data_IF_317752596770
#
_entry.id   IF_317752596770
#
_cell.length_a   1.000
_cell.length_b   1.000
_cell.length_c   1.000
_cell.angle_alpha   90.00
_cell.angle_beta   90.00
_cell.angle_gamma   90.00
#
_symmetry.space_group_name_H-M   'P 1'
#
loop_
_entity.id
_entity.type
_entity.pdbx_description
1 polymer ?
#
# COMPACT_ATOMS: atom_id res chain seq x y z
N UNK A 1 -4.50 40.57 18.64
CA UNK A 1 -3.98 39.20 19.17
C UNK A 1 -2.97 39.60 19.81
N UNK A 2 -2.78 38.04 20.33
CA UNK A 2 -1.46 38.17 21.37
C UNK A 2 -0.42 37.96 20.53
N UNK A 3 0.86 38.53 21.00
CA UNK A 3 1.95 38.52 20.46
C UNK A 3 2.51 37.53 20.61
N UNK A 4 2.06 36.29 21.44
CA UNK A 4 2.59 34.82 21.45
C UNK A 4 2.53 34.27 20.04
N UNK A 5 0.38 34.37 19.45
CA UNK A 5 0.41 33.72 19.12
C UNK A 5 0.77 34.26 17.29
N UNK A 6 1.00 35.52 17.48
CA UNK A 6 2.01 36.02 16.17
C UNK A 6 3.04 35.15 16.24
N UNK A 7 3.91 35.31 16.83
CA UNK A 7 5.45 34.76 16.77
C UNK A 7 5.28 33.05 16.48
N UNK A 8 4.08 32.45 17.16
CA UNK A 8 3.67 30.82 16.74
C UNK A 8 3.55 30.69 15.34
N UNK A 9 2.18 31.85 14.82
CA UNK A 9 2.11 31.58 13.70
C UNK A 9 3.06 31.94 12.41
N UNK A 10 4.30 32.79 12.85
CA UNK A 10 5.27 32.81 12.21
C UNK A 10 6.51 31.87 12.31
N UNK A 11 6.71 31.06 13.26
CA UNK A 11 7.26 30.02 13.23
C UNK A 11 7.11 28.70 12.48
N UNK A 12 5.37 28.98 12.68
CA UNK A 12 4.87 27.76 12.10
C UNK A 12 5.13 27.94 10.45
N UNK A 13 4.77 29.13 9.78
CA UNK A 13 5.32 29.68 8.27
C UNK A 13 6.24 29.04 7.97
N UNK A 14 7.57 29.78 8.49
CA UNK A 14 8.55 29.47 8.52
C UNK A 14 8.95 27.94 8.56
N UNK A 15 8.95 26.93 9.52
CA UNK A 15 9.00 25.55 9.48
C UNK A 15 8.34 24.85 8.59
N UNK A 16 6.78 25.19 8.12
CA UNK A 16 6.49 24.52 6.88
C UNK A 16 6.81 25.00 5.63
N UNK A 17 7.59 25.85 5.17
CA UNK A 17 8.35 26.33 4.02
C UNK A 17 9.78 25.71 3.60
N UNK A 18 10.42 25.87 4.74
CA UNK A 18 11.65 24.72 5.16
C UNK A 18 11.05 23.09 4.65
N UNK A 19 10.41 22.66 5.32
CA UNK A 19 9.70 21.58 5.46
C UNK A 19 8.97 21.22 3.92
N UNK A 20 8.31 21.77 3.31
CA UNK A 20 7.57 22.08 1.59
C UNK A 20 9.25 21.91 0.92
N UNK A 21 10.23 22.66 1.32
CA UNK A 21 11.45 23.03 0.51
C UNK A 21 12.22 21.30 0.52
N UNK A 22 12.25 20.71 1.53
CA UNK A 22 12.94 19.58 1.85
C UNK A 22 11.99 18.57 0.99
N UNK A 23 10.89 18.20 1.00
CA UNK A 23 9.74 17.50 0.46
C UNK A 23 10.17 17.53 -1.33
N UNK A 24 10.12 19.08 -1.62
CA UNK A 24 10.38 18.86 -3.06
C UNK A 24 11.74 18.71 -3.59
N UNK A 25 12.49 18.54 -2.48
CA UNK A 25 13.99 18.04 -3.01
C UNK A 25 14.13 16.55 -3.27
N UNK A 26 13.14 15.90 -2.11
CA UNK A 26 13.38 14.84 -2.09
C UNK A 26 12.80 13.93 -2.63
N UNK A 27 11.45 14.47 -3.41
CA UNK A 27 10.28 13.89 -4.20
C UNK A 27 10.86 14.00 -5.44
N UNK A 28 11.76 15.11 -5.83
CA UNK A 28 12.58 15.31 -7.07
C UNK A 28 11.46 15.67 -8.18
N UNK A 29 11.16 17.09 -7.38
CA UNK A 29 10.16 17.79 -8.00
C UNK A 29 10.26 18.11 -9.65
N UNK A 30 11.30 18.78 -9.46
CA UNK A 30 11.77 18.74 -11.18
C UNK A 30 11.57 18.11 -12.34
N UNK A 31 11.97 16.91 -12.12
CA UNK A 31 12.15 15.45 -12.80
C UNK A 31 10.43 14.87 -12.89
N UNK A 32 9.64 15.29 -11.83
CA UNK A 32 8.71 14.78 -11.95
C UNK A 32 7.55 15.40 -12.94
N UNK A 33 7.79 16.98 -12.34
CA UNK A 33 7.47 17.84 -13.35
C UNK A 33 7.26 17.78 -14.85
N UNK A 34 8.50 17.60 -14.78
CA UNK A 34 9.33 17.97 -16.40
C UNK A 34 8.56 15.86 -17.22
N UNK A 35 8.48 15.06 -15.90
CA UNK A 35 7.95 13.62 -16.59
C UNK A 35 6.53 13.92 -17.01
N UNK A 36 5.87 14.79 -16.15
CA UNK A 36 4.41 14.99 -15.76
C UNK A 36 3.94 16.04 -17.44
N UNK A 37 4.99 16.57 -18.25
CA UNK A 37 4.51 17.18 -19.52
C UNK A 37 5.13 16.38 -20.34
N UNK A 38 5.62 15.80 -20.14
CA UNK A 38 6.56 14.35 -21.23
C UNK A 38 4.98 13.46 -21.19
N UNK A 39 4.52 13.25 -20.32
CA UNK A 39 2.84 12.11 -19.87
C UNK A 39 1.93 12.93 -21.09
N UNK A 40 2.35 14.20 -20.24
CA UNK A 40 0.35 14.80 -21.33
C UNK A 40 1.42 14.85 -22.64
N UNK A 41 2.08 15.32 -23.21
CA UNK A 41 2.77 15.56 -24.63
C UNK A 41 2.36 14.22 -25.20
N UNK A 42 2.40 13.02 -24.62
CA UNK A 42 1.84 11.12 -25.82
C UNK A 42 1.13 11.35 -25.29
N UNK A 43 0.11 11.90 -24.50
CA UNK A 43 -1.26 11.60 -24.29
C UNK A 43 -2.16 12.16 -25.22
N UNK A 44 -1.11 13.22 -25.50
CA UNK A 44 -2.06 14.17 -26.82
C UNK A 44 -2.35 13.62 -28.17
N UNK A 45 -0.79 12.70 -28.33
CA UNK A 45 -0.40 11.60 -29.96
C UNK A 45 -1.69 10.92 -29.81
N UNK A 46 -2.38 10.97 -30.52
CA UNK A 46 -4.34 10.10 -31.20
C UNK A 46 -3.68 8.49 -31.23
N UNK A 47 -2.53 8.65 -31.62
CA UNK A 47 -2.04 7.22 -31.99
C UNK A 47 -2.02 6.24 -30.69
N UNK A 48 -1.70 6.87 -29.30
CA UNK A 48 -1.74 5.95 -28.09
C UNK A 48 -3.01 4.95 -27.77
N UNK A 49 -4.11 6.25 -28.16
CA UNK A 49 -5.21 5.70 -28.29
C UNK A 49 -6.13 4.38 -29.11
N UNK A 50 -5.12 3.91 -29.87
CA UNK A 50 -4.79 2.95 -30.47
C UNK A 50 -4.57 1.67 -29.99
N UNK A 51 -3.75 1.80 -28.80
CA UNK A 51 -2.96 0.89 -27.48
C UNK A 51 -3.98 0.92 -26.28
N UNK A 52 -4.98 0.44 -25.92
CA UNK A 52 -5.79 0.93 -24.64
C UNK A 52 -4.76 0.27 -23.44
N UNK A 53 -4.07 -0.37 -23.49
CA UNK A 53 -2.96 -0.65 -22.17
C UNK A 53 -2.03 0.54 -22.22
N UNK A 54 -1.29 0.69 -23.48
CA UNK A 54 -0.36 2.16 -23.04
C UNK A 54 -1.26 2.96 -22.56
N UNK A 55 -2.20 3.22 -22.91
CA UNK A 55 -3.37 4.75 -22.72
C UNK A 55 -3.79 4.82 -21.17
N UNK A 56 -3.84 3.28 -20.53
CA UNK A 56 -4.34 2.92 -19.17
C UNK A 56 -3.15 3.55 -18.69
N UNK A 57 -1.67 2.61 -18.63
CA UNK A 57 -0.73 2.99 -18.28
C UNK A 57 -0.26 4.31 -17.87
N UNK A 58 -0.30 4.90 -19.44
CA UNK A 58 0.41 7.06 -19.04
C UNK A 58 -1.01 7.46 -18.35
N UNK A 59 -1.92 7.06 -18.22
CA UNK A 59 -2.96 7.76 -17.49
C UNK A 59 -2.90 7.48 -15.95
N UNK A 60 -2.16 6.47 -15.91
CA UNK A 60 -2.06 5.67 -13.94
C UNK A 60 -1.12 6.59 -13.82
N UNK A 61 0.29 6.83 -14.51
CA UNK A 61 1.63 7.55 -14.19
C UNK A 61 1.23 9.04 -13.86
N UNK A 62 0.22 9.47 -15.07
CA UNK A 62 0.02 10.47 -14.72
C UNK A 62 -0.80 11.08 -13.89
N UNK A 63 -1.70 10.33 -13.10
CA UNK A 63 -2.68 10.48 -12.07
C UNK A 63 -1.70 10.64 -11.03
N UNK A 64 -0.57 9.83 -10.69
CA UNK A 64 0.30 9.68 -9.81
C UNK A 64 1.25 11.11 -9.86
N UNK A 65 1.75 11.02 -11.08
CA UNK A 65 2.52 12.20 -11.00
C UNK A 65 2.29 13.70 -10.66
N UNK A 66 0.72 14.14 -11.19
CA UNK A 66 -0.02 15.02 -11.37
C UNK A 66 -0.69 15.07 -9.20
N UNK A 67 -0.87 14.41 -8.84
CA UNK A 67 -1.07 14.03 -7.01
C UNK A 67 -0.01 14.83 -6.57
N UNK A 68 1.63 14.53 -6.81
CA UNK A 68 2.80 15.17 -6.26
C UNK A 68 3.07 16.58 -6.97
N UNK A 69 2.82 16.86 -7.90
CA UNK A 69 3.59 17.87 -8.54
C UNK A 69 2.19 18.66 -8.17
N UNK A 70 0.96 18.58 -8.18
CA UNK A 70 -0.04 19.73 -7.87
C UNK A 70 -0.11 19.78 -6.31
N UNK A 71 0.56 18.82 -5.60
CA UNK A 71 0.25 18.84 -3.97
C UNK A 71 1.46 19.91 -3.55
N UNK A 72 2.48 19.60 -4.25
CA UNK A 72 3.42 20.72 -3.83
C UNK A 72 3.36 21.67 -4.56
N UNK A 73 2.99 22.45 -5.90
CA UNK A 73 3.15 23.64 -6.48
C UNK A 73 1.92 23.93 -5.36
N UNK A 74 0.59 23.72 -5.22
CA UNK A 74 -0.08 24.78 -4.36
C UNK A 74 0.52 24.83 -2.74
N UNK A 75 0.95 23.97 -2.14
CA UNK A 75 1.77 24.34 -0.80
C UNK A 75 2.61 25.35 -0.95
N UNK A 76 3.38 25.00 -2.03
CA UNK A 76 4.61 26.24 -2.35
C UNK A 76 3.72 27.69 -2.26
N UNK A 77 2.47 27.46 -3.14
CA UNK A 77 1.84 28.46 -3.99
C UNK A 77 1.45 29.50 -2.05
N UNK A 78 0.56 28.39 -1.62
CA UNK A 78 -0.09 28.94 -0.66
C UNK A 78 0.90 29.31 0.47
N UNK A 79 1.94 28.97 0.66
CA UNK A 79 2.87 29.31 1.73
C UNK A 79 2.98 30.85 1.49
N UNK A 80 3.52 31.24 0.54
CA UNK A 80 4.26 32.35 0.08
C UNK A 80 2.91 33.27 -0.53
N UNK A 81 1.63 32.66 -0.29
CA UNK A 81 0.79 33.75 -0.47
C UNK A 81 0.01 34.28 1.54
N UNK A 82 0.54 33.02 2.03
CA UNK A 82 0.17 33.29 3.58
C UNK A 82 1.30 34.21 4.18
N UNK A 83 2.71 33.96 3.94
CA UNK A 83 3.71 34.70 4.07
C UNK A 83 3.76 35.77 3.79
N UNK A 84 2.79 36.84 2.88
CA UNK A 84 2.82 38.15 2.29
C UNK A 84 1.66 38.81 2.77
N UNK A 85 0.58 37.97 3.29
CA UNK A 85 -0.56 38.03 4.14
C UNK A 85 -0.08 38.74 5.60
N UNK A 86 0.33 37.80 5.69
CA UNK A 86 1.14 37.79 7.63
C UNK A 86 1.86 39.14 7.70
N UNK A 87 2.48 39.53 6.65
CA UNK A 87 3.86 40.32 6.53
C UNK A 87 2.71 41.81 6.90
N UNK A 88 1.85 41.69 5.79
CA UNK A 88 0.58 42.87 5.61
C UNK A 88 -0.44 43.14 6.95
N UNK A 89 -0.93 42.17 7.34
CA UNK A 89 -1.74 41.91 8.17
C UNK A 89 -0.94 42.46 9.53
N UNK A 90 0.06 41.85 9.78
CA UNK A 90 1.41 42.13 10.92
C UNK A 90 1.71 43.79 11.56
N UNK A 91 1.63 44.06 9.79
CA UNK A 91 1.82 45.83 9.63
C UNK A 91 0.73 46.63 10.01
N UNK A 92 -0.76 46.32 9.45
CA UNK A 92 -1.47 47.02 9.52
C UNK A 92 -2.22 46.82 11.18
N UNK A 93 -2.23 45.24 11.61
CA UNK A 93 -2.62 45.40 12.98
C UNK A 93 -4.13 44.63 12.78
N UNK A 94 -3.97 43.89 11.53
CA UNK A 94 -5.17 43.05 11.01
C UNK A 94 -5.52 41.35 12.11
N UNK A 95 -6.11 41.53 13.17
CA UNK A 95 -6.31 40.29 13.60
C UNK A 95 -7.25 39.92 13.27
N UNK A 96 -8.54 39.80 12.29
CA UNK A 96 -9.31 39.36 11.87
C UNK A 96 -8.11 38.41 10.52
N UNK A 97 -7.89 39.11 9.64
CA UNK A 97 -6.78 38.38 8.78
C UNK A 97 -5.53 37.39 9.61
N UNK A 98 -5.33 37.70 10.70
CA UNK A 98 -4.03 36.80 11.28
C UNK A 98 -5.21 35.64 11.91
N UNK A 99 -6.15 35.55 12.22
CA UNK A 99 -6.76 34.56 12.90
C UNK A 99 -7.28 33.31 11.55
N UNK A 100 -7.59 33.94 10.63
CA UNK A 100 -8.16 33.14 8.89
C UNK A 100 -6.34 32.45 8.37
N UNK A 101 -5.10 32.90 8.86
CA UNK A 101 -4.31 32.33 8.02
C UNK A 101 -3.66 31.32 9.48
N UNK A 102 -4.31 31.71 10.43
CA UNK A 102 -4.08 30.35 11.41
C UNK A 102 -4.94 29.18 10.94
N UNK A 103 -6.00 28.73 10.74
CA UNK A 103 -6.90 28.20 9.57
C UNK A 103 -5.96 27.46 8.78
N UNK A 104 -5.62 28.29 7.71
CA UNK A 104 -5.16 28.61 6.55
C UNK A 104 -3.86 27.40 6.82
N UNK A 105 -3.16 27.59 7.35
CA UNK A 105 -1.58 27.43 7.78
C UNK A 105 -2.11 25.72 8.29
N UNK A 106 -2.69 25.49 9.38
CA UNK A 106 -3.15 24.25 9.94
C UNK A 106 -3.56 23.48 8.38
N UNK A 107 -4.04 23.81 7.67
CA UNK A 107 -4.76 22.78 6.17
C UNK A 107 -3.49 22.78 5.49
N UNK A 108 -2.19 23.88 5.19
CA UNK A 108 -1.36 23.25 4.09
C UNK A 108 -0.19 22.63 5.37
N UNK A 109 -0.23 22.50 6.56
CA UNK A 109 0.21 21.69 7.76
C UNK A 109 -0.44 19.91 7.09
N UNK A 110 -0.92 19.78 7.52
CA UNK A 110 -1.58 18.72 7.55
C UNK A 110 -1.33 18.11 5.97
N UNK A 111 -1.27 18.38 4.61
CA UNK A 111 -1.04 18.02 3.53
C UNK A 111 0.46 17.69 3.26
N UNK A 112 1.10 19.16 4.25
CA UNK A 112 3.12 18.69 3.92
C UNK A 112 3.08 17.52 4.81
N UNK A 113 2.58 17.75 6.30
CA UNK A 113 2.46 15.90 6.65
C UNK A 113 2.19 14.63 6.15
N UNK A 114 0.78 14.80 5.69
CA UNK A 114 0.55 13.45 4.69
C UNK A 114 1.51 13.39 3.73
N UNK A 115 2.37 14.12 3.01
CA UNK A 115 3.45 14.02 1.72
C UNK A 115 4.44 13.24 2.61
N UNK A 116 4.45 13.96 3.99
CA UNK A 116 6.45 13.60 4.23
C UNK A 116 6.13 12.15 5.04
N UNK A 117 4.55 11.89 5.48
CA UNK A 117 3.98 10.76 6.02
C UNK A 117 4.49 9.20 4.45
N UNK A 118 3.68 9.81 3.50
CA UNK A 118 3.76 9.00 1.90
C UNK A 118 5.45 8.54 1.93
N UNK A 119 5.79 9.53 2.15
CA UNK A 119 7.66 9.69 1.92
C UNK A 119 8.35 8.00 2.10
N UNK A 120 7.91 7.64 3.86
CA UNK A 120 7.74 6.66 4.33
C UNK A 120 7.47 4.64 3.59
N UNK A 121 6.66 4.98 3.03
CA UNK A 121 6.45 3.67 2.03
C UNK A 121 7.53 3.70 1.19
N UNK A 122 8.28 2.61 1.48
CA UNK A 122 9.50 2.26 1.02
C UNK A 122 8.73 0.62 0.10
N UNK A 123 8.10 0.21 0.50
CA UNK A 123 7.36 -1.31 0.07
C UNK A 123 6.60 -1.00 -1.49
N UNK A 124 7.19 -1.86 -2.25
CA UNK A 124 6.39 -1.96 -4.00
C UNK A 124 5.16 -1.82 -3.91
N UNK A 125 4.45 -2.64 -2.89
CA UNK A 125 2.43 -2.72 -2.45
C UNK A 125 2.12 -1.62 -2.04
N UNK A 126 3.10 -1.09 -1.02
CA UNK A 126 2.16 0.07 -0.56
C UNK A 126 1.31 0.54 -1.17
N UNK A 127 1.06 1.29 -2.24
CA UNK A 127 -0.04 1.80 -2.83
C UNK A 127 -1.01 0.90 -3.32
N UNK A 128 -0.66 -0.58 -2.92
CA UNK A 128 -2.15 -1.33 -3.12
C UNK A 128 -3.27 -1.18 -1.99
N UNK A 129 -4.44 -1.81 -2.57
CA UNK A 129 -5.43 -2.02 -1.69
C UNK A 129 -4.78 -3.13 -0.96
N UNK A 130 -5.65 -3.54 0.62
CA UNK A 130 -5.52 -4.34 1.31
C UNK A 130 -6.16 -5.31 2.19
N UNK A 131 -6.08 -6.15 2.44
CA UNK A 131 -7.00 -7.20 3.00
C UNK A 131 -6.59 -7.66 4.90
N UNK A 132 -7.32 -7.35 5.95
CA UNK A 132 -6.72 -7.52 7.05
C UNK A 132 -7.62 -8.57 7.32
N UNK A 133 -7.29 -9.76 7.77
CA UNK A 133 -7.72 -10.85 8.77
C UNK A 133 -7.54 -10.52 9.98
N UNK A 134 -8.59 -10.73 11.23
CA UNK A 134 -8.24 -10.52 12.93
C UNK A 134 -8.84 -12.42 13.01
N UNK A 135 -8.08 -12.96 13.89
CA UNK A 135 -8.28 -13.58 14.40
C UNK A 135 -8.19 -13.67 15.86
N UNK A 136 -9.38 -13.79 16.78
CA UNK A 136 -9.44 -14.29 18.26
C UNK A 136 -7.83 -15.52 18.52
N UNK A 137 -7.39 -14.67 19.50
CA UNK A 137 -6.14 -15.75 20.04
C UNK A 137 -6.99 -16.54 21.86
N UNK A 138 -5.61 -16.58 22.33
CA UNK A 138 -6.19 -17.17 24.16
C UNK A 138 -7.41 -16.26 24.60
N UNK A 139 -8.10 -17.02 24.86
CA UNK A 139 -8.90 -15.64 26.19
C UNK A 139 -10.25 -16.23 25.84
N UNK A 140 -10.49 -17.17 25.58
CA UNK A 140 -12.01 -17.36 24.88
C UNK A 140 -12.55 -16.49 24.70
N UNK A 141 -14.05 -15.87 25.27
CA UNK A 141 -15.18 -15.05 25.16
C UNK A 141 -14.94 -13.79 24.93
N UNK A 142 -13.97 -13.34 26.28
CA UNK A 142 -13.22 -12.22 26.52
C UNK A 142 -11.61 -12.13 24.91
N UNK A 143 -10.95 -12.75 24.45
CA UNK A 143 -10.52 -13.07 23.17
C UNK A 143 -11.32 -12.48 21.96
N UNK A 144 -12.37 -13.25 21.92
CA UNK A 144 -13.70 -12.90 21.15
C UNK A 144 -14.19 -11.83 20.76
N UNK A 145 -14.62 -11.00 21.87
CA UNK A 145 -14.66 -9.85 21.88
C UNK A 145 -13.67 -8.72 21.71
N UNK A 146 -12.14 -8.83 22.70
CA UNK A 146 -11.71 -8.22 21.76
C UNK A 146 -11.31 -7.97 20.60
N UNK A 147 -11.48 -9.18 19.43
CA UNK A 147 -11.67 -9.37 18.30
C UNK A 147 -12.14 -8.60 17.67
N UNK A 148 -13.41 -8.63 18.66
CA UNK A 148 -14.57 -7.84 17.58
C UNK A 148 -14.27 -5.92 18.06
N UNK A 149 -13.77 -5.96 18.71
CA UNK A 149 -13.22 -4.43 18.97
C UNK A 149 -12.40 -3.80 18.53
N UNK A 150 -11.03 -4.95 17.63
CA UNK A 150 -10.26 -4.38 17.04
C UNK A 150 -10.87 -4.21 15.33
N UNK A 151 -11.68 -5.06 15.09
CA UNK A 151 -12.76 -5.10 14.08
C UNK A 151 -13.04 -3.57 13.74
N UNK A 152 -13.64 -2.93 14.57
CA UNK A 152 -14.29 -1.48 14.60
C UNK A 152 -13.41 -0.62 14.80
N UNK A 153 -11.91 -0.85 15.75
CA UNK A 153 -11.38 -0.47 15.81
C UNK A 153 -10.34 0.17 13.79
N UNK A 154 -10.39 -0.93 13.65
CA UNK A 154 -9.34 -0.65 12.06
C UNK A 154 -10.28 -0.49 11.13
N UNK A 155 -12.04 -1.07 11.26
CA UNK A 155 -12.85 -0.20 10.37
C UNK A 155 -13.36 1.43 10.33
N UNK A 156 -13.25 1.69 11.82
CA UNK A 156 -13.31 3.57 11.87
C UNK A 156 -11.77 3.99 11.59
N UNK A 157 -10.65 3.50 11.63
CA UNK A 157 -9.35 4.14 10.92
C UNK A 157 -9.15 4.35 9.03
N UNK A 158 -10.17 3.54 9.20
CA UNK A 158 -10.55 3.46 7.04
C UNK A 158 -11.32 4.33 7.13
N UNK A 159 -12.12 4.43 7.67
CA UNK A 159 -13.50 5.78 7.32
C UNK A 159 -12.71 6.82 7.38
N UNK A 160 -12.05 7.07 8.35
CA UNK A 160 -11.16 8.55 9.14
C UNK A 160 -10.25 8.18 7.66
N UNK A 161 -9.51 7.54 7.35
CA UNK A 161 -8.80 7.80 5.80
C UNK A 161 -9.52 8.19 4.73
N UNK A 162 -10.41 7.79 4.36
CA UNK A 162 -11.54 8.19 3.45
C UNK A 162 -11.66 6.75 2.85
N UNK A 163 -10.89 5.77 3.20
CA UNK A 163 -10.88 4.11 2.15
C UNK A 163 -12.47 3.39 2.54
N UNK A 164 -12.57 2.76 1.82
CA UNK A 164 -13.94 1.75 1.48
C UNK A 164 -13.23 0.36 2.08
N UNK A 165 -14.27 -0.05 2.98
CA UNK A 165 -14.53 -0.82 3.93
C UNK A 165 -15.01 -2.43 3.37
N UNK A 166 -15.07 -3.48 2.94
CA UNK A 166 -15.74 -4.08 2.83
C UNK A 166 -15.67 -5.73 3.64
N UNK A 167 -16.58 -5.77 4.30
CA UNK A 167 -16.62 -7.46 5.50
C UNK A 167 -16.50 -8.47 4.09
N UNK A 168 -15.72 -9.25 4.14
CA UNK A 168 -15.41 -10.56 3.33
C UNK A 168 -16.19 -11.43 3.88
N UNK A 169 -15.64 -11.79 4.94
CA UNK A 169 -15.60 -13.16 5.72
C UNK A 169 -15.71 -12.49 7.43
N UNK A 170 -16.83 -12.92 7.92
CA UNK A 170 -17.09 -13.42 9.46
C UNK A 170 -17.86 -14.24 10.25
N UNK A 171 -17.01 -15.16 10.98
CA UNK A 171 -17.23 -16.01 12.24
C UNK A 171 -17.94 -15.40 13.54
N UNK A 172 -18.82 -15.57 13.61
CA UNK A 172 -19.37 -14.95 14.89
C UNK A 172 -18.50 -15.79 16.58
N UNK A 173 -18.52 -15.44 17.62
CA UNK A 173 -18.59 -16.03 18.74
C UNK A 173 -19.45 -16.54 19.88
N UNK A 174 -19.52 -17.56 19.84
CA UNK A 174 -20.45 -18.33 20.61
C UNK A 174 -21.36 -17.55 21.81
N UNK A 175 -20.77 -16.82 22.20
CA UNK A 175 -21.49 -16.04 23.37
C UNK A 175 -21.20 -14.49 23.08
N UNK A 176 -20.66 -13.89 22.59
CA UNK A 176 -19.73 -12.50 22.13
C UNK A 176 -18.92 -12.48 21.16
N UNK A 177 -18.89 -11.39 20.85
CA UNK A 177 -17.80 -10.99 20.05
C UNK A 177 -17.55 -12.10 18.72
N UNK A 178 -16.06 -11.71 17.73
CA UNK A 178 -16.14 -12.83 16.76
C UNK A 178 -14.87 -13.33 17.02
N UNK A 179 -15.07 -14.48 16.23
CA UNK A 179 -14.00 -15.81 16.06
C UNK A 179 -12.55 -15.02 14.82
N UNK A 180 -13.51 -14.89 13.70
CA UNK A 180 -12.48 -14.45 12.85
C UNK A 180 -12.94 -13.37 11.94
N UNK A 181 -12.77 -12.66 11.38
CA UNK A 181 -13.31 -11.49 10.30
C UNK A 181 -12.05 -11.19 9.60
N UNK A 182 -12.27 -10.78 7.82
CA UNK A 182 -11.58 -10.85 6.70
C UNK A 182 -12.56 -9.40 6.07
N UNK A 183 -11.85 -8.47 6.44
CA UNK A 183 -11.98 -7.27 5.70
C UNK A 183 -11.15 -6.69 4.46
N UNK A 184 -11.63 -6.19 3.39
CA UNK A 184 -11.00 -5.38 2.36
C UNK A 184 -11.40 -3.73 2.58
N UNK A 185 -10.03 -3.35 2.43
CA UNK A 185 -9.92 -2.15 2.66
C UNK A 185 -9.50 -1.68 1.37
N UNK A 186 -9.95 -0.19 0.78
CA UNK A 186 -9.69 0.18 -0.68
C UNK A 186 -9.42 1.54 -0.72
N UNK A 187 -8.06 1.96 -1.05
CA UNK A 187 -8.08 3.42 -1.06
C UNK A 187 -6.42 3.35 -1.30
N UNK A 188 -6.15 4.46 -1.59
CA UNK A 188 -5.18 5.29 -2.06
C UNK A 188 -3.30 4.29 -0.82
N UNK A 189 -2.37 3.92 -1.01
CA UNK A 189 -1.67 3.18 -0.17
C UNK A 189 -2.14 2.67 1.04
N UNK A 190 -3.35 1.96 1.10
CA UNK A 190 -4.41 1.38 2.61
C UNK A 190 -3.27 -0.11 2.92
N UNK A 191 -2.57 -0.73 1.58
CA UNK A 191 -1.58 -1.80 2.63
C UNK A 191 -0.26 -0.93 3.03
N UNK A 192 0.06 0.21 2.83
CA UNK A 192 1.19 1.18 3.34
C UNK A 192 0.75 1.66 4.38
N UNK A 193 -0.31 2.06 4.80
CA UNK A 193 -0.90 2.58 6.00
C UNK A 193 -0.82 1.21 7.45
N UNK A 194 -1.20 0.08 6.95
CA UNK A 194 -1.96 -1.32 7.50
C UNK A 194 -0.75 -2.47 7.30
N UNK A 195 -0.07 -2.15 6.95
CA UNK A 195 1.16 -3.20 6.58
C UNK A 195 1.65 -3.37 7.94
N UNK A 196 1.98 -2.34 8.98
CA UNK A 196 3.01 -1.83 9.85
C UNK A 196 2.17 -2.89 11.51
N UNK A 197 0.76 -3.33 10.93
CA UNK A 197 -0.40 -3.43 12.43
C UNK A 197 -0.47 -4.53 12.35
N UNK A 198 0.53 -5.90 11.02
CA UNK A 198 0.42 -7.04 11.39
C UNK A 198 0.82 -7.55 12.55
N UNK A 199 0.11 -8.60 13.55
CA UNK A 199 0.95 -9.14 14.77
C UNK A 199 0.28 -8.95 15.82
N UNK A 200 0.41 -9.41 16.84
CA UNK A 200 -0.37 -9.78 18.25
C UNK A 200 -0.83 -8.66 18.82
N UNK A 201 -2.22 -8.49 19.45
CA UNK A 201 -2.54 -7.00 19.79
C UNK A 201 -3.28 -7.65 21.28
N UNK A 202 -2.93 -7.42 22.42
CA UNK A 202 -2.77 -7.53 23.84
C UNK A 202 -3.87 -7.02 24.19
N UNK A 203 -4.76 -7.28 25.40
CA UNK A 203 -6.23 -6.71 26.08
C UNK A 203 -5.92 -7.06 27.11
N UNK A 204 -5.56 -5.89 28.14
CA UNK A 204 -5.74 -6.34 29.61
C UNK A 204 -6.66 -5.24 30.47
N UNK A 205 -7.78 -5.88 30.59
CA UNK A 205 -9.43 -5.09 31.24
C UNK A 205 -9.90 -5.69 32.62
N UNK A 206 -10.44 -5.31 33.25
CA UNK A 206 -11.52 -6.22 33.80
C UNK A 206 -12.67 -6.10 33.15
N UNK A 207 -12.94 -7.53 33.00
CA UNK A 207 -13.69 -8.25 31.79
C UNK A 207 -15.37 -7.82 32.25
N UNK A 208 -16.22 -7.59 31.31
CA UNK A 208 -17.61 -7.46 31.44
C UNK A 208 -18.07 -9.12 31.34
N UNK A 209 -17.42 -9.80 31.18
CA UNK A 209 -17.96 -11.57 31.19
C UNK A 209 -17.66 -12.21 32.95
N UNK A 210 -17.28 -11.72 33.63
CA UNK A 210 -16.43 -12.35 34.82
C UNK A 210 -17.15 -11.67 36.18
N UNK A 211 -18.17 -12.01 36.37
CA UNK A 211 -19.15 -11.95 37.26
C UNK A 211 -18.21 -11.12 38.95
N UNK A 212 -17.46 -11.83 38.62
CA UNK A 212 -16.12 -11.16 39.73
C UNK A 212 -15.37 -9.98 39.03
N UNK A 213 -15.80 -9.07 37.99
CA UNK A 213 -15.11 -8.36 37.18
C UNK A 213 -13.62 -8.48 37.72
N UNK A 214 -12.76 -9.54 37.33
CA UNK A 214 -11.03 -9.91 37.64
C UNK A 214 -10.75 -9.04 36.46
N UNK A 215 -9.68 -9.27 36.61
CA UNK A 215 -8.77 -8.20 35.61
C UNK A 215 -8.00 -9.55 34.78
N UNK A 216 -8.32 -9.83 33.55
CA UNK A 216 -7.76 -10.41 32.25
C UNK A 216 -7.31 -9.72 31.34
N UNK A 217 -6.77 -11.24 30.61
CA UNK A 217 -5.64 -10.63 29.72
C UNK A 217 -6.16 -11.53 27.97
N UNK A 218 -6.29 -10.90 27.20
CA UNK A 218 -6.40 -11.70 26.18
C UNK A 218 -5.57 -10.72 24.77
N UNK A 219 -5.69 -12.08 23.32
CA UNK A 219 -4.98 -11.66 22.74
C UNK A 219 -5.71 -11.88 21.34
N UNK A 220 -5.59 -11.21 20.25
CA UNK A 220 -6.08 -11.31 19.05
C UNK A 220 -5.10 -10.95 17.82
N UNK A 221 -4.86 -11.76 17.03
CA UNK A 221 -3.96 -11.72 16.21
C UNK A 221 -4.36 -10.76 14.91
N UNK A 222 -3.85 -10.04 14.10
CA UNK A 222 -3.86 -9.15 13.14
C UNK A 222 -3.05 -9.44 11.72
N UNK A 223 -3.84 -9.88 10.69
CA UNK A 223 -2.42 -10.15 9.90
C UNK A 223 -3.26 -9.42 8.23
N UNK A 224 -2.43 -8.44 7.68
CA UNK A 224 -2.53 -7.47 6.67
C UNK A 224 -1.61 -7.96 5.30
N UNK A 225 -2.35 -8.18 4.06
CA UNK A 225 -1.75 -8.60 2.97
C UNK A 225 -2.18 -7.69 2.15
N UNK A 226 -1.10 -7.46 1.35
CA UNK A 226 -1.77 -6.37 -0.04
C UNK A 226 -2.93 -7.24 -0.91
N UNK A 227 -3.50 -6.32 -1.96
CA UNK A 227 -4.45 -7.00 -2.75
C UNK A 227 -3.16 -7.34 -4.20
N UNK A 228 -3.02 -8.30 -4.55
CA UNK A 228 -2.47 -8.11 -5.60
C UNK A 228 -3.49 -8.82 -6.85
N UNK A 229 -2.84 -8.17 -7.70
CA UNK A 229 -3.70 -8.22 -9.09
C UNK A 229 -3.26 -9.51 -10.02
N UNK A 230 -4.08 -10.47 -10.12
CA UNK A 230 -4.38 -11.55 -10.61
C UNK A 230 -4.17 -12.05 -12.37
N UNK A 231 -3.48 -10.41 -13.01
CA UNK A 231 -3.64 -10.60 -14.36
C UNK A 231 -1.81 -10.76 -14.49
N UNK A 232 -1.97 -12.09 -14.90
CA UNK A 232 -0.21 -12.19 -14.98
C UNK A 232 -0.76 -11.92 -16.82
N UNK A 233 0.11 -11.09 -16.66
CA UNK A 233 0.82 -10.61 -18.54
C UNK A 233 2.18 -10.88 -18.48
N UNK A 234 2.03 -11.35 -19.83
CA UNK A 234 3.49 -12.33 -20.41
C UNK A 234 3.97 -11.50 -21.32
N UNK A 235 4.93 -10.33 -21.13
CA UNK A 235 5.28 -9.98 -22.44
C UNK A 235 6.51 -10.66 -22.43
N UNK A 236 7.12 -10.88 -24.04
CA UNK A 236 8.21 -11.78 -24.34
C UNK A 236 8.91 -10.78 -25.50
N UNK A 237 9.86 -10.66 -24.75
CA UNK A 237 10.67 -9.89 -25.55
C UNK A 237 11.96 -10.65 -26.74
N UNK A 238 11.39 -10.16 -28.10
CA UNK A 238 12.40 -10.77 -28.90
C UNK A 238 13.87 -10.95 -28.59
N UNK A 239 14.20 -10.15 -28.15
CA UNK A 239 15.80 -9.94 -27.42
C UNK A 239 16.14 -11.06 -26.72
N UNK A 240 15.13 -11.12 -25.96
CA UNK A 240 15.41 -12.50 -25.06
C UNK A 240 15.21 -13.93 -25.72
N UNK A 241 14.90 -14.00 -26.63
CA UNK A 241 14.72 -15.16 -27.21
C UNK A 241 15.94 -15.71 -28.16
N UNK A 242 15.94 -17.04 -28.89
CA UNK A 242 16.89 -17.72 -29.27
C UNK A 242 16.26 -18.88 -29.87
N UNK A 243 16.10 -18.57 -31.28
CA UNK A 243 15.39 -19.55 -32.23
C UNK A 243 16.18 -20.45 -33.23
N UNK A 244 16.66 -21.34 -32.79
CA UNK A 244 17.07 -22.72 -33.59
C UNK A 244 16.20 -23.16 -34.57
N UNK A 245 15.91 -23.72 -35.76
CA UNK A 245 15.71 -24.14 -36.64
C UNK A 245 16.16 -25.67 -37.20
N UNK A 246 15.61 -26.66 -37.06
CA UNK A 246 16.00 -27.67 -37.14
C UNK A 246 15.16 -29.15 -38.26
N UNK A 247 16.06 -29.93 -38.39
CA UNK A 247 14.98 -31.54 -39.12
C UNK A 247 14.15 -31.76 -38.14
N UNK A 248 13.00 -31.98 -38.54
CA UNK A 248 12.08 -32.72 -37.78
C UNK A 248 12.58 -34.38 -37.90
N UNK A 249 12.41 -35.51 -36.51
CA UNK A 249 13.02 -36.71 -36.13
C UNK A 249 11.52 -37.64 -35.71
N UNK A 250 10.60 -38.05 -36.98
CA UNK A 250 9.81 -39.01 -37.05
C UNK A 250 9.52 -40.02 -37.96
N UNK A 251 8.69 -41.15 -37.29
CA UNK A 251 8.36 -42.10 -38.94
C UNK A 251 7.18 -41.49 -39.89
N UNK A 252 7.96 -40.73 -40.38
CA UNK A 252 6.80 -39.63 -41.46
C UNK A 252 7.91 -39.67 -43.16
N UNK A 253 7.27 -40.04 -44.07
CA UNK A 253 7.89 -40.00 -45.37
C UNK A 253 8.75 -39.40 -45.93
N UNK A 254 9.56 -39.71 -47.20
CA UNK A 254 10.89 -38.45 -47.51
C UNK A 254 10.78 -37.14 -47.89
N UNK A 255 9.74 -36.70 -47.42
CA UNK A 255 9.51 -35.00 -47.23
C UNK A 255 9.68 -34.45 -46.07
N UNK A 256 9.86 -35.12 -44.97
CA UNK A 256 9.39 -34.48 -43.91
C UNK A 256 11.21 -34.55 -43.29
N UNK A 257 12.01 -35.45 -43.81
CA UNK A 257 13.39 -35.34 -43.90
C UNK A 257 14.28 -34.13 -44.61
N UNK A 258 14.15 -33.16 -45.11
CA UNK A 258 14.24 -32.55 -45.91
C UNK A 258 14.35 -30.81 -45.78
N UNK A 259 13.48 -30.51 -44.74
CA UNK A 259 13.11 -29.41 -44.27
C UNK A 259 13.36 -28.98 -43.24
N UNK A 260 14.22 -28.04 -42.67
CA UNK A 260 14.01 -27.41 -41.33
C UNK A 260 13.11 -27.02 -40.67
N UNK A 261 11.75 -27.78 -40.53
CA UNK A 261 10.22 -27.36 -40.45
C UNK A 261 10.24 -27.15 -38.46
N UNK A 262 10.91 -27.58 -37.98
CA UNK A 262 11.02 -27.86 -36.08
C UNK A 262 11.72 -26.73 -35.90
N UNK A 263 11.01 -26.02 -34.62
CA UNK A 263 11.34 -24.83 -34.43
C UNK A 263 11.76 -24.75 -32.77
N UNK A 264 13.04 -24.96 -32.46
CA UNK A 264 13.24 -24.30 -31.05
C UNK A 264 12.85 -22.84 -30.33
N UNK A 265 12.63 -22.62 -29.39
CA UNK A 265 12.53 -21.72 -28.97
C UNK A 265 13.03 -21.33 -27.39
N UNK A 266 14.22 -21.00 -26.75
CA UNK A 266 14.98 -20.35 -25.57
C UNK A 266 14.92 -19.36 -25.24
N UNK A 267 13.84 -19.22 -23.98
CA UNK A 267 14.31 -18.17 -23.37
C UNK A 267 15.01 -17.65 -22.09
N UNK A 268 15.88 -16.66 -22.94
CA UNK A 268 17.16 -16.34 -21.60
C UNK A 268 17.41 -15.99 -20.51
N UNK A 269 16.41 -14.93 -19.98
CA UNK A 269 15.96 -14.98 -18.41
C UNK A 269 15.42 -16.20 -17.36
N UNK A 270 14.52 -16.95 -18.20
CA UNK A 270 14.04 -17.90 -17.52
C UNK A 270 14.43 -19.40 -17.81
N UNK A 271 15.71 -19.55 -18.66
CA UNK A 271 16.02 -20.95 -19.22
C UNK A 271 15.07 -21.86 -20.29
N UNK A 272 13.69 -21.08 -20.01
CA UNK A 272 12.87 -22.43 -20.40
C UNK A 272 13.15 -22.74 -21.92
N UNK A 273 13.02 -24.08 -22.46
CA UNK A 273 12.98 -24.43 -24.00
C UNK A 273 11.64 -24.94 -24.38
N UNK A 274 11.07 -24.67 -25.06
CA UNK A 274 10.17 -25.24 -25.82
C UNK A 274 10.69 -25.69 -27.49
N UNK A 275 10.16 -26.61 -27.74
CA UNK A 275 10.06 -27.36 -29.00
C UNK A 275 8.85 -27.83 -29.83
N UNK A 276 8.69 -27.34 -31.04
CA UNK A 276 7.43 -27.44 -31.90
C UNK A 276 7.91 -28.26 -33.35
N UNK A 277 7.36 -29.44 -33.50
CA UNK A 277 7.63 -29.85 -35.11
C UNK A 277 6.08 -30.92 -35.79
N UNK A 278 4.93 -30.05 -35.46
CA UNK A 278 3.60 -30.65 -35.56
C UNK A 278 3.14 -30.36 -36.68
N UNK A 279 3.66 -29.12 -37.60
CA UNK A 279 3.47 -28.63 -38.81
C UNK A 279 5.13 -28.60 -39.91
N UNK A 280 4.36 -28.82 -41.75
CA UNK A 280 5.23 -28.84 -42.17
C UNK A 280 6.24 -27.43 -42.52
N UNK A 281 4.96 -26.44 -41.87
CA UNK A 281 5.57 -25.10 -41.82
C UNK A 281 5.75 -24.57 -41.00
N UNK A 282 7.53 -24.01 -41.51
CA UNK A 282 7.94 -23.74 -40.07
C UNK A 282 7.53 -22.71 -39.23
N UNK A 283 6.64 -21.80 -40.09
CA UNK A 283 5.61 -20.31 -39.62
C UNK A 283 5.09 -20.62 -38.72
N UNK A 284 4.11 -21.61 -38.79
CA UNK A 284 3.28 -22.52 -37.80
C UNK A 284 3.88 -22.95 -36.53
N UNK A 285 4.91 -23.91 -36.47
CA UNK A 285 5.76 -24.29 -35.83
C UNK A 285 6.30 -23.05 -34.94
N UNK A 286 6.77 -22.25 -35.37
CA UNK A 286 7.06 -20.92 -34.80
C UNK A 286 5.86 -19.98 -33.84
N UNK A 287 4.93 -20.43 -34.46
CA UNK A 287 3.87 -19.46 -33.90
C UNK A 287 3.64 -20.42 -32.63
N UNK A 288 3.22 -21.78 -32.46
CA UNK A 288 2.84 -22.81 -31.48
C UNK A 288 3.91 -22.70 -30.58
N UNK A 289 5.42 -22.49 -30.30
CA UNK A 289 6.29 -22.77 -29.95
C UNK A 289 6.22 -21.27 -29.09
N UNK A 290 5.60 -20.35 -29.52
CA UNK A 290 5.85 -19.00 -29.07
C UNK A 290 4.45 -19.21 -28.17
N UNK A 291 3.36 -19.70 -28.18
CA UNK A 291 2.22 -19.98 -27.07
C UNK A 291 2.95 -21.14 -26.02
N UNK A 292 3.27 -22.38 -26.49
CA UNK A 292 3.68 -22.92 -25.42
C UNK A 292 4.84 -22.01 -24.87
N UNK A 293 5.35 -21.22 -24.96
CA UNK A 293 6.67 -20.43 -24.40
C UNK A 293 5.50 -20.15 -23.41
N UNK A 294 4.68 -18.95 -23.59
CA UNK A 294 3.67 -17.88 -22.80
C UNK A 294 2.98 -19.10 -22.01
N UNK A 295 2.45 -20.13 -22.35
CA UNK A 295 1.71 -21.18 -21.38
C UNK A 295 2.88 -21.20 -20.34
N UNK A 296 3.98 -21.76 -20.36
CA UNK A 296 5.28 -22.18 -19.53
C UNK A 296 5.66 -20.80 -18.93
N UNK A 297 5.69 -19.83 -19.25
CA UNK A 297 6.33 -18.73 -18.53
C UNK A 297 4.98 -18.40 -17.63
N UNK A 298 3.81 -18.08 -18.31
CA UNK A 298 2.56 -18.09 -16.90
C UNK A 298 2.50 -19.17 -16.05
N UNK A 299 2.77 -20.21 -16.29
CA UNK A 299 2.81 -21.50 -15.03
C UNK A 299 4.18 -21.12 -14.48
N UNK A 300 4.85 -20.83 -14.55
CA UNK A 300 6.31 -20.06 -13.85
C UNK A 300 6.35 -19.35 -13.12
N UNK A 301 5.68 -17.80 -13.23
CA UNK A 301 4.72 -16.43 -12.55
C UNK A 301 4.02 -17.13 -11.86
N UNK A 302 2.81 -18.11 -12.18
CA UNK A 302 1.94 -18.30 -11.35
C UNK A 302 2.30 -19.44 -10.13
N UNK A 303 3.52 -20.29 -10.00
CA UNK A 303 3.54 -20.89 -8.94
C UNK A 303 4.76 -19.81 -8.28
N UNK A 304 5.26 -19.29 -8.57
CA UNK A 304 6.38 -17.75 -8.40
C UNK A 304 5.19 -17.11 -7.13
N UNK A 305 4.56 -16.80 -7.77
CA UNK A 305 3.07 -16.05 -7.06
C UNK A 305 2.55 -16.62 -6.07
N UNK A 306 2.17 -18.01 -5.80
CA UNK A 306 1.48 -18.95 -4.81
C UNK A 306 2.62 -19.44 -3.84
N UNK A 307 3.90 -19.68 -4.46
CA UNK A 307 5.38 -19.76 -3.35
C UNK A 307 5.25 -18.63 -2.64
N UNK A 308 5.06 -17.12 -3.12
CA UNK A 308 5.07 -15.87 -2.18
C UNK A 308 3.93 -15.71 -1.16
N UNK A 309 2.78 -16.16 -1.93
CA UNK A 309 1.53 -16.06 -1.06
C UNK A 309 1.62 -17.59 -0.07
N UNK A 310 2.24 -18.32 -0.31
CA UNK A 310 2.39 -19.67 0.80
C UNK A 310 3.32 -19.36 1.76
N UNK A 311 4.24 -18.44 1.47
CA UNK A 311 5.74 -17.80 2.31
C UNK A 311 4.66 -16.58 3.65
N UNK A 312 3.55 -15.91 2.78
CA UNK A 312 2.95 -15.03 3.43
C UNK A 312 1.82 -16.08 4.70
N UNK A 313 1.56 -16.77 4.06
CA UNK A 313 0.49 -17.88 4.64
C UNK A 313 1.03 -18.47 5.99
N UNK A 314 2.23 -19.36 5.62
CA UNK A 314 2.97 -19.52 6.43
C UNK A 314 3.91 -18.19 7.76
N UNK A 315 4.05 -17.32 7.51
CA UNK A 315 4.43 -16.54 8.51
C UNK A 315 3.05 -16.18 8.97
N UNK A 316 1.70 -15.99 8.90
CA UNK A 316 0.94 -16.16 9.52
C UNK A 316 0.32 -16.94 11.25
N UNK A 317 1.10 -18.75 10.56
CA UNK A 317 1.11 -19.74 12.01
C UNK A 317 2.16 -19.34 12.96
N UNK A 318 3.51 -18.09 12.38
CA UNK A 318 4.26 -17.87 13.34
C UNK A 318 4.02 -16.91 14.53
N UNK A 319 2.81 -16.18 13.96
CA UNK A 319 2.36 -15.15 15.23
C UNK A 319 1.91 -15.55 16.38
N UNK A 320 2.75 -16.40 17.05
CA UNK A 320 2.93 -17.08 18.21
C UNK A 320 3.03 -16.02 19.67
N UNK A 321 2.99 -16.11 20.46
CA UNK A 321 3.18 -15.47 21.94
C UNK A 321 4.11 -14.26 21.53
N UNK A 322 5.01 -14.87 20.75
CA UNK A 322 6.04 -13.92 20.48
C UNK A 322 6.19 -12.84 19.51
N UNK A 323 5.21 -12.54 19.37
CA UNK A 323 5.24 -11.11 18.16
C UNK A 323 3.89 -10.33 18.66
N UNK A 324 4.03 -9.78 20.33
CA UNK A 324 3.74 -8.78 20.07
C UNK A 324 3.52 -7.48 20.12
N UNK A 325 3.04 -6.85 19.39
CA UNK A 325 3.20 -5.18 18.76
C UNK A 325 2.61 -4.44 19.38
N UNK A 326 1.31 -4.82 20.48
CA UNK A 326 0.68 -3.65 20.93
C UNK A 326 -0.09 -4.18 22.00
N UNK A 327 0.17 -3.44 23.00
CA UNK A 327 -0.40 -3.50 24.86
C UNK A 327 -1.71 -2.72 24.84
N UNK A 328 -2.50 -2.99 24.97
CA UNK A 328 -4.12 -1.84 25.62
C UNK A 328 -3.92 -2.54 26.81
N UNK A 329 -3.94 -2.01 27.39
CA UNK A 329 -4.24 -1.72 29.40
C UNK A 329 -4.94 -0.22 30.00
N UNK A 330 -6.67 -0.96 29.59
CA UNK A 330 -7.33 -0.18 29.49
C UNK A 330 -8.23 0.64 31.16
N UNK A 331 -7.60 -0.16 32.07
CA UNK A 331 -8.51 -0.06 33.78
C UNK A 331 -6.93 0.79 33.71
N UNK A 332 -5.40 0.95 33.06
CA UNK A 332 -4.81 2.42 33.61
C UNK A 332 -5.03 3.26 32.23
N UNK A 333 -5.91 3.41 31.51
CA UNK A 333 -5.99 4.07 30.28
C UNK A 333 -4.36 4.26 29.70
N UNK A 334 -3.92 3.32 29.11
CA UNK A 334 -2.79 3.13 28.42
C UNK A 334 -2.47 2.35 27.35
N UNK A 335 -2.36 2.93 26.32
CA UNK A 335 -2.00 1.98 24.97
C UNK A 335 -0.26 2.03 24.43
N UNK A 336 0.54 0.81 24.34
CA UNK A 336 1.69 1.15 24.00
C UNK A 336 2.05 0.40 22.83
N UNK A 337 2.92 0.90 22.07
CA UNK A 337 3.53 -0.05 21.07
C UNK A 337 4.70 -0.46 21.57
N UNK A 338 4.95 -2.22 21.52
CA UNK A 338 6.17 -2.41 22.08
C UNK A 338 7.54 -2.44 21.17
N UNK A 339 7.16 -2.11 19.63
CA UNK A 339 8.31 -2.25 18.77
C UNK A 339 8.63 -0.94 19.13
N UNK A 340 8.23 0.17 18.77
CA UNK A 340 8.27 1.69 18.82
C UNK A 340 8.56 2.37 20.10
N UNK A 341 7.85 1.70 21.51
CA UNK A 341 7.87 2.48 22.88
C UNK A 341 6.61 3.62 22.73
N UNK A 342 6.20 3.75 21.23
CA UNK A 342 5.05 5.33 21.76
C UNK A 342 4.05 4.90 22.31
N UNK A 343 3.90 5.55 23.65
CA UNK A 343 2.47 5.20 24.18
C UNK A 343 1.90 6.52 24.46
N UNK A 344 0.18 6.41 24.68
CA UNK A 344 -0.99 7.17 24.63
C UNK A 344 -1.66 7.23 25.61
N UNK A 345 -2.16 7.61 27.01
CA UNK A 345 -3.38 7.69 27.38
C UNK A 345 -5.04 7.84 26.94
N UNK A 346 -4.92 8.30 25.85
CA UNK A 346 -6.32 8.66 24.56
C UNK A 346 -6.72 6.93 24.27
N UNK A 347 -7.38 6.17 25.20
CA UNK A 347 -7.79 4.87 25.06
C UNK A 347 -8.98 4.75 23.99
N UNK A 348 -9.56 6.00 24.49
CA UNK A 348 -10.97 5.92 23.76
C UNK A 348 -10.74 6.22 22.00
N UNK A 349 -10.02 7.31 21.84
CA UNK A 349 -9.49 7.54 20.85
C UNK A 349 -8.94 6.48 19.48
N UNK A 350 -7.94 6.15 20.49
CA UNK A 350 -7.47 4.42 19.65
C UNK A 350 -8.33 3.82 19.45
N UNK A 351 -9.20 3.22 20.38
CA UNK A 351 -10.27 2.43 19.84
C UNK A 351 -11.55 2.82 19.04
N UNK A 352 -11.48 4.03 18.83
CA UNK A 352 -12.34 4.91 17.80
C UNK A 352 -11.47 5.11 16.86
N UNK A 353 -10.61 4.78 16.14
CA UNK A 353 -10.09 4.50 14.69
C UNK A 353 -8.44 5.55 15.25
N UNK A 354 -8.47 6.11 15.67
CA UNK A 354 -7.11 7.35 16.14
C UNK A 354 -5.44 6.57 16.02
N UNK A 355 -5.26 6.08 15.08
CA UNK A 355 -3.87 5.29 14.65
C UNK A 355 -2.93 5.61 14.46
N UNK A 356 -3.02 7.08 13.90
CA UNK A 356 -1.92 7.92 13.17
C UNK A 356 -0.71 7.76 13.56
N UNK A 357 -0.54 8.26 14.81
CA UNK A 357 0.82 8.17 16.01
C UNK A 357 1.11 6.89 15.92
N UNK A 358 0.85 5.85 16.52
CA UNK A 358 1.20 4.18 16.31
C UNK A 358 1.75 4.20 14.88
N UNK A 359 1.19 4.22 13.65
CA UNK A 359 1.60 3.89 12.55
C UNK A 359 2.94 4.50 12.16
N UNK A 360 2.86 6.63 12.56
CA UNK A 360 4.02 6.88 12.12
C UNK A 360 5.64 6.66 12.58
N UNK A 361 5.20 6.00 14.11
CA UNK A 361 6.28 5.80 14.55
C UNK A 361 6.49 4.31 14.03
N UNK A 362 5.93 3.50 13.83
CA UNK A 362 6.16 2.52 13.08
C UNK A 362 6.85 2.14 11.50
N UNK A 363 6.61 2.77 11.17
CA UNK A 363 6.58 3.18 9.44
C UNK A 363 8.11 4.01 9.53
N UNK A 364 8.27 5.37 10.73
CA UNK A 364 9.64 6.21 10.95
C UNK A 364 10.85 5.11 11.65
N UNK A 365 10.50 3.75 12.44
CA UNK A 365 11.26 2.97 12.73
C UNK A 365 12.15 1.58 11.75
N UNK A 366 10.82 1.69 10.47
CA UNK A 366 10.82 0.78 9.30
C UNK A 366 10.53 -0.49 10.03
N UNK A 367 9.66 -0.70 11.03
CA UNK A 367 8.87 -2.03 11.85
C UNK A 367 7.81 -2.36 11.22
#
# INVERSE_FOLDING_TARGET
MEAERINALSALLADMTSREAELRRYLDFDKKSEKLEQVNEELEDPTVWNDPKKAQDLGKEKKSLEAIVFALTKADTDLKDMGDLFAMAKEEGDDDTLEALIVDAEEVRKVIEGMEFRRMFNNPMDPNNCFVDIQAGAGGTEAQDWASMLLRQYVRYAERKGFKVEVMEQSDGEVAGIKTATIKVEGDYAYGYLRTETGVHRLVRKSPFDSANGRHTSFTSLFVYPEVDDSIDIEINPADLRIDTYRASGAGGQHINKTDSAVRLTHGPSGIVVQCQNDRSQHRNKAEAMEMLKAKLYEMELRKRMSEQQKLEDSKTDVGWGHQIRSYVLDQSRIKDLRTNFETGNTKGVLDGDLDDFISASLKQGV
#
